data_IF_799815112169
#
_entry.id   IF_799815112169
#
_cell.length_a   1.000
_cell.length_b   1.000
_cell.length_c   1.000
_cell.angle_alpha   90.00
_cell.angle_beta   90.00
_cell.angle_gamma   90.00
#
_symmetry.space_group_name_H-M   'P 1'
#
loop_
_entity.id
_entity.type
_entity.pdbx_description
1 polymer ?
#
# COMPACT_ATOMS: atom_id res chain seq x y z
N UNK A 1 16.39 8.14 6.72
CA UNK A 1 15.76 9.23 6.24
C UNK A 1 16.37 10.68 5.40
N UNK A 2 16.67 10.92 4.54
CA UNK A 2 17.52 12.02 4.39
C UNK A 2 17.14 13.43 4.81
N UNK A 3 18.02 14.01 5.05
CA UNK A 3 17.95 15.53 5.95
C UNK A 3 19.04 16.41 5.58
N UNK A 4 19.12 17.28 5.78
CA UNK A 4 19.57 18.68 4.82
C UNK A 4 21.29 18.72 6.35
N UNK A 5 21.53 17.75 5.40
CA UNK A 5 23.42 17.82 5.98
C UNK A 5 24.17 17.14 4.92
N UNK A 6 25.80 17.64 5.45
CA UNK A 6 26.73 16.46 4.43
C UNK A 6 26.68 14.93 4.55
N UNK A 7 26.66 14.35 3.42
CA UNK A 7 26.73 13.23 3.68
C UNK A 7 27.97 12.59 2.57
N UNK A 8 28.45 11.48 3.18
CA UNK A 8 30.04 10.95 2.00
C UNK A 8 28.74 9.92 0.74
N UNK A 9 29.29 10.45 -0.02
CA UNK A 9 29.14 9.48 -1.27
C UNK A 9 28.97 7.78 -1.12
N UNK A 10 29.46 7.16 -0.65
CA UNK A 10 28.70 5.99 -0.17
C UNK A 10 27.55 5.71 0.68
N UNK A 11 27.42 6.61 2.00
CA UNK A 11 26.09 6.55 1.91
C UNK A 11 24.83 6.94 1.27
N UNK A 12 24.97 8.21 0.70
CA UNK A 12 23.74 8.13 -0.47
C UNK A 12 23.88 7.25 -1.60
N UNK A 13 24.62 7.01 -2.32
CA UNK A 13 24.90 5.80 -2.89
C UNK A 13 24.06 4.61 -2.18
N UNK A 14 24.19 4.09 -1.27
CA UNK A 14 23.58 2.87 -0.73
C UNK A 14 21.92 3.58 -0.75
N UNK A 15 21.50 4.53 0.26
CA UNK A 15 20.45 5.32 0.15
C UNK A 15 19.34 5.25 -1.16
N UNK A 16 20.62 5.56 -2.34
CA UNK A 16 19.30 5.72 -3.26
C UNK A 16 19.91 4.53 -4.36
N UNK A 17 20.46 3.29 -3.89
CA UNK A 17 20.62 2.30 -4.51
C UNK A 17 21.21 2.45 -6.12
N UNK A 18 22.70 3.39 -5.61
CA UNK A 18 23.61 3.56 -7.04
C UNK A 18 24.63 2.98 -6.97
N UNK A 19 25.05 2.26 -8.11
CA UNK A 19 26.82 2.25 -8.34
C UNK A 19 27.52 2.91 -8.63
N UNK A 20 27.13 4.22 -8.78
CA UNK A 20 28.22 4.70 -9.77
C UNK A 20 27.84 6.59 -9.46
N UNK A 21 28.36 7.54 -9.42
CA UNK A 21 28.35 9.24 -9.01
C UNK A 21 27.69 9.56 -9.92
N UNK A 22 27.79 9.35 -10.74
CA UNK A 22 26.84 10.03 -12.50
C UNK A 22 25.61 9.56 -12.12
N UNK A 23 25.23 8.10 -11.81
CA UNK A 23 24.10 7.85 -11.30
C UNK A 23 23.36 8.27 -10.32
N UNK A 24 24.19 8.93 -9.27
CA UNK A 24 23.55 9.46 -8.11
C UNK A 24 23.19 10.74 -8.49
N UNK A 25 24.24 11.51 -8.72
CA UNK A 25 23.60 12.84 -9.59
C UNK A 25 22.67 12.89 -10.10
N UNK A 26 22.14 12.08 -11.33
CA UNK A 26 20.65 12.24 -12.28
C UNK A 26 20.01 11.35 -10.96
N UNK A 27 20.03 10.99 -9.95
CA UNK A 27 18.93 10.47 -8.87
C UNK A 27 18.43 11.82 -8.27
N UNK A 28 19.70 12.73 -7.69
CA UNK A 28 19.31 13.76 -6.72
C UNK A 28 19.11 14.70 -8.00
N UNK A 29 19.41 14.72 -8.98
CA UNK A 29 18.72 16.13 -9.32
C UNK A 29 17.28 15.70 -9.77
N UNK A 30 16.59 14.42 -10.92
CA UNK A 30 15.45 13.91 -10.65
C UNK A 30 14.79 14.41 -9.87
N UNK A 31 15.09 13.84 -8.67
CA UNK A 31 14.45 14.13 -7.31
C UNK A 31 14.37 15.26 -6.62
N UNK A 32 14.42 16.60 -7.26
CA UNK A 32 14.24 17.68 -7.11
C UNK A 32 15.45 17.99 -5.65
N UNK A 33 16.80 17.33 -5.57
CA UNK A 33 17.49 17.52 -4.81
C UNK A 33 18.63 18.36 -4.88
N UNK A 34 18.55 19.82 -3.81
CA UNK A 34 19.70 20.44 -4.26
C UNK A 34 20.94 20.03 -3.29
N UNK A 35 21.86 20.05 -4.33
CA UNK A 35 23.39 20.13 -3.57
C UNK A 35 24.70 20.60 -3.93
N UNK A 36 25.29 20.98 -3.21
CA UNK A 36 27.26 20.78 -3.11
C UNK A 36 27.99 19.98 -2.98
N UNK A 37 28.63 19.40 -3.83
CA UNK A 37 29.42 18.31 -3.88
C UNK A 37 31.06 19.34 -3.44
N UNK A 38 31.60 18.36 -3.22
CA UNK A 38 33.31 18.47 -2.21
C UNK A 38 33.96 17.30 -2.62
N UNK A 39 35.38 17.39 -2.51
CA UNK A 39 36.26 16.08 -2.78
C UNK A 39 35.62 15.27 -4.20
N UNK A 40 36.62 14.22 -4.44
CA UNK A 40 36.77 13.60 -5.45
C UNK A 40 36.92 11.80 -4.95
N UNK A 41 36.54 10.94 -6.15
CA UNK A 41 36.87 9.29 -5.75
C UNK A 41 35.84 8.97 -4.65
N UNK A 42 36.49 8.22 -3.51
CA UNK A 42 35.81 8.06 -2.43
C UNK A 42 35.97 9.02 -1.48
N UNK A 43 36.36 10.19 -1.50
CA UNK A 43 36.70 11.06 -0.43
C UNK A 43 35.55 11.84 -0.68
N UNK A 44 34.47 11.90 -1.98
CA UNK A 44 34.07 13.15 -2.29
C UNK A 44 32.38 12.93 -1.33
N UNK A 45 31.93 14.29 -1.08
CA UNK A 45 30.71 14.22 -0.45
C UNK A 45 29.93 15.04 -0.76
N UNK A 46 28.22 15.13 -0.51
CA UNK A 46 27.66 15.97 -1.12
C UNK A 46 26.96 16.43 0.19
N UNK A 47 26.21 18.29 -0.05
CA UNK A 47 26.08 18.79 1.04
C UNK A 47 23.99 19.16 0.67
N UNK A 48 23.63 18.41 1.15
CA UNK A 48 21.91 18.59 0.84
C UNK A 48 21.63 19.64 0.97
N UNK A 49 21.08 20.91 0.17
CA UNK A 49 20.95 22.13 0.92
C UNK A 49 19.56 22.21 0.76
N UNK A 50 18.46 21.37 -0.34
CA UNK A 50 17.13 21.87 -0.56
C UNK A 50 16.76 20.23 -0.74
N UNK A 51 15.49 20.01 -0.82
CA UNK A 51 14.20 19.08 -0.88
C UNK A 51 12.86 19.35 -1.22
N UNK A 52 12.78 19.65 -2.54
CA UNK A 52 11.92 19.98 -3.22
C UNK A 52 10.59 19.32 -2.43
N UNK A 53 10.82 18.04 -2.82
CA UNK A 53 9.46 17.10 -2.56
C UNK A 53 10.15 16.33 -1.20
N UNK A 54 9.66 16.99 0.20
CA UNK A 54 10.24 15.65 0.95
C UNK A 54 9.52 14.12 0.86
N UNK A 55 7.86 14.41 0.91
CA UNK A 55 7.30 13.48 0.98
C UNK A 55 7.34 12.21 -0.14
N UNK A 56 7.56 12.87 -1.23
CA UNK A 56 8.70 11.70 -2.20
C UNK A 56 9.84 11.44 -1.93
N UNK A 57 10.86 11.76 -1.55
CA UNK A 57 12.31 11.43 -0.90
C UNK A 57 11.75 10.63 0.00
N UNK A 58 11.32 10.84 1.19
CA UNK A 58 10.67 9.93 2.11
C UNK A 58 9.62 8.67 1.49
N UNK A 59 8.87 8.54 0.47
CA UNK A 59 8.83 6.94 0.02
C UNK A 59 9.39 6.27 -0.66
N UNK A 60 10.58 7.12 -1.16
CA UNK A 60 11.40 6.56 -1.77
C UNK A 60 12.03 5.75 -0.99
N UNK A 61 12.94 6.74 -0.18
CA UNK A 61 14.69 6.49 0.92
C UNK A 61 13.83 5.40 2.26
N UNK A 62 12.64 5.55 2.13
CA UNK A 62 12.27 4.80 3.80
C UNK A 62 11.08 3.55 3.38
N UNK A 63 9.95 3.60 2.08
CA UNK A 63 9.13 2.91 1.56
C UNK A 63 9.64 2.08 0.70
N UNK A 64 10.97 2.25 0.15
CA UNK A 64 11.33 1.61 -1.47
C UNK A 64 10.35 1.64 -2.22
N UNK A 65 9.57 3.23 -2.46
CA UNK A 65 9.07 3.35 -3.95
C UNK A 65 9.96 3.80 -4.74
N UNK A 66 9.26 3.02 -6.05
CA UNK A 66 10.03 3.77 -7.70
C UNK A 66 9.84 5.21 -7.67
N UNK A 67 10.85 5.93 -8.49
CA UNK A 67 10.86 7.09 -8.60
C UNK A 67 10.23 7.41 -9.72
N UNK A 68 9.20 6.83 -10.35
CA UNK A 68 8.46 6.64 -11.38
C UNK A 68 7.00 6.49 -10.84
N UNK A 69 6.99 6.42 -9.76
CA UNK A 69 5.55 6.43 -9.22
C UNK A 69 4.49 7.50 -8.90
N UNK A 70 3.32 7.54 -9.03
CA UNK A 70 2.61 8.56 -8.83
C UNK A 70 2.45 9.14 -7.51
N UNK A 71 3.48 9.99 -6.47
CA UNK A 71 3.40 10.09 -5.66
C UNK A 71 2.33 11.04 -5.09
N UNK A 72 1.43 11.72 -5.80
CA UNK A 72 -0.26 12.34 -5.89
C UNK A 72 -1.30 11.68 -5.10
N UNK A 73 -1.25 10.16 -5.96
CA UNK A 73 -2.21 9.28 -5.70
C UNK A 73 -1.52 8.45 -4.18
N UNK A 74 -0.16 8.06 -4.00
CA UNK A 74 0.24 7.93 -2.45
C UNK A 74 -0.07 8.82 -1.17
N UNK A 75 0.34 10.00 -1.64
CA UNK A 75 -0.15 11.02 -0.81
C UNK A 75 -1.73 11.19 -0.43
N UNK A 76 -2.53 10.91 -1.38
CA UNK A 76 -3.75 10.99 -1.41
C UNK A 76 -4.24 9.54 -0.68
N UNK A 77 -3.73 8.36 -1.01
CA UNK A 77 -4.24 7.13 -0.30
C UNK A 77 -3.80 7.22 1.07
N UNK A 78 -2.57 7.77 1.64
CA UNK A 78 -1.72 7.54 2.89
C UNK A 78 -2.75 8.62 3.79
N UNK A 79 -3.39 10.06 3.43
CA UNK A 79 -3.87 11.07 3.95
C UNK A 79 -5.16 10.48 4.26
N UNK A 80 -6.19 9.70 3.92
CA UNK A 80 -6.89 8.82 3.90
C UNK A 80 -6.96 7.78 5.05
N UNK A 81 -6.26 7.40 4.38
CA UNK A 81 -5.36 5.79 5.25
C UNK A 81 -5.54 6.51 7.03
N UNK A 82 -4.40 7.16 6.85
CA UNK A 82 -4.08 7.71 8.58
C UNK A 82 -5.01 8.47 9.18
N UNK A 83 -5.89 9.36 8.30
CA UNK A 83 -7.14 10.21 9.04
C UNK A 83 -8.26 9.83 9.27
N UNK A 84 -8.50 8.61 8.80
CA UNK A 84 -9.91 8.31 9.01
C UNK A 84 -9.68 6.52 9.38
N UNK A 85 -10.18 6.25 10.31
CA UNK A 85 -10.04 4.81 11.22
C UNK A 85 -10.95 4.17 10.69
N UNK A 86 -12.11 4.10 10.09
CA UNK A 86 -12.72 3.48 9.17
C UNK A 86 -12.41 2.89 7.50
N UNK A 87 -12.10 4.07 6.81
CA UNK A 87 -11.05 3.99 5.98
C UNK A 87 -10.30 2.78 6.17
N UNK A 88 -9.34 3.10 7.14
CA UNK A 88 -7.89 1.89 7.43
C UNK A 88 -8.41 0.51 7.40
N UNK A 89 -9.61 -0.02 8.79
CA UNK A 89 -10.20 -0.68 8.49
C UNK A 89 -10.87 -1.55 7.17
N UNK A 90 -11.37 -0.64 6.44
CA UNK A 90 -12.07 -1.36 5.11
C UNK A 90 -11.50 -1.91 4.38
N UNK A 91 -11.57 -3.49 3.37
CA UNK A 91 -11.59 -4.34 2.74
C UNK A 91 -11.00 -3.43 1.38
N UNK A 92 -10.08 -3.90 0.58
CA UNK A 92 -8.78 -2.83 -0.27
C UNK A 92 -10.14 -2.53 -1.47
N UNK A 93 -11.14 -3.47 -2.16
CA UNK A 93 -12.33 -3.34 -2.55
C UNK A 93 -12.77 -2.29 -2.18
N UNK A 94 -13.18 -2.09 -0.85
CA UNK A 94 -14.40 -0.70 -0.71
C UNK A 94 -13.57 0.28 -0.25
N UNK A 95 -11.93 0.19 -0.56
CA UNK A 95 -11.58 1.58 -0.25
C UNK A 95 -11.28 2.05 -1.61
N UNK A 96 -11.05 0.91 -2.71
CA UNK A 96 -10.97 1.18 -4.04
C UNK A 96 -12.37 2.52 -4.58
N UNK A 97 -13.41 1.83 -4.26
CA UNK A 97 -14.71 2.31 -4.77
C UNK A 97 -15.20 3.41 -3.77
N UNK A 98 -14.17 3.67 -2.59
CA UNK A 98 -14.20 5.22 -1.85
C UNK A 98 -13.38 6.03 -2.44
N UNK A 99 -12.34 5.74 -3.03
CA UNK A 99 -11.35 6.34 -3.73
C UNK A 99 -11.90 6.77 -5.09
N UNK A 100 -12.45 6.11 -5.47
CA UNK A 100 -13.14 6.53 -6.54
C UNK A 100 -14.56 7.86 -6.70
N UNK A 101 -14.99 7.32 -5.79
CA UNK A 101 -16.53 8.14 -4.84
C UNK A 101 -15.54 9.73 -4.94
N UNK A 102 -14.64 9.90 -4.47
CA UNK A 102 -13.95 11.34 -3.72
C UNK A 102 -12.93 11.50 -5.10
N UNK A 103 -13.63 10.99 -6.53
CA UNK A 103 -12.49 11.65 -7.18
C UNK A 103 -10.90 11.89 -7.32
N UNK A 104 -10.81 10.80 -6.86
CA UNK A 104 -9.13 10.45 -6.17
C UNK A 104 -8.81 8.38 -6.70
N UNK A 105 -9.35 7.99 -7.81
CA UNK A 105 -9.42 6.52 -8.11
C UNK A 105 -8.08 6.05 -7.85
N UNK A 106 -8.11 5.25 -7.10
CA UNK A 106 -6.61 4.04 -6.84
C UNK A 106 -7.18 2.84 -6.98
N UNK A 107 -6.93 1.91 -7.90
CA UNK A 107 -6.81 0.85 -8.37
C UNK A 107 -6.08 -0.31 -7.40
N UNK A 108 -7.41 -0.99 -6.89
CA UNK A 108 -6.90 -1.71 -5.59
C UNK A 108 -5.76 -2.87 -5.43
N UNK A 109 -5.35 -3.25 -6.97
CA UNK A 109 -3.90 -3.66 -6.64
C UNK A 109 -2.87 -2.53 -6.21
N UNK A 110 -3.20 -1.30 -6.27
CA UNK A 110 -1.86 0.07 -6.11
C UNK A 110 -2.51 0.21 -4.77
N UNK A 111 -3.69 0.27 -4.04
CA UNK A 111 -3.93 0.23 -2.63
C UNK A 111 -3.40 -1.11 -2.07
N UNK A 112 -3.26 -2.21 -2.20
CA UNK A 112 -3.00 -3.58 -1.22
C UNK A 112 -1.32 -3.07 -1.17
N UNK A 113 -0.74 -2.96 -2.83
CA UNK A 113 1.20 -2.51 -2.64
C UNK A 113 1.32 -1.25 -1.78
N UNK A 114 0.13 0.02 -1.86
CA UNK A 114 0.15 0.74 -1.07
C UNK A 114 0.63 0.62 0.93
N UNK A 115 -0.37 -0.59 1.06
CA UNK A 115 -0.61 -0.83 2.57
C UNK A 115 0.51 -1.98 2.60
N UNK A 116 0.62 -3.14 1.98
CA UNK A 116 2.11 -3.55 2.12
C UNK A 116 3.37 -2.50 2.59
N UNK A 117 3.69 -1.71 1.58
CA UNK A 117 4.78 -0.94 1.81
C UNK A 117 5.18 -0.33 3.16
N UNK A 118 4.05 0.05 3.91
CA UNK A 118 3.56 -0.17 5.39
C UNK A 118 3.72 -0.79 6.46
N UNK A 119 3.09 -2.37 6.18
CA UNK A 119 3.98 -3.27 6.75
C UNK A 119 5.18 -3.85 6.47
N UNK A 120 5.57 -3.96 5.48
CA UNK A 120 6.92 -4.11 4.99
C UNK A 120 8.19 -3.23 6.02
N UNK A 121 7.38 -1.91 6.00
CA UNK A 121 8.30 -1.24 6.92
C UNK A 121 7.96 -1.01 8.28
N UNK A 122 7.43 -2.05 9.25
CA UNK A 122 7.15 -2.27 10.43
C UNK A 122 6.17 -0.84 10.51
N UNK A 123 5.72 -0.23 9.72
CA UNK A 123 4.85 1.23 10.25
C UNK A 123 3.35 0.70 10.60
N UNK A 124 2.65 -0.48 10.34
CA UNK A 124 1.80 -0.98 10.88
C UNK A 124 1.76 -2.73 10.43
N UNK A 125 0.68 -2.99 11.58
CA UNK A 125 0.50 -4.13 11.63
C UNK A 125 -0.66 -4.40 10.88
N UNK A 126 -1.24 -5.73 9.81
CA UNK A 126 -2.41 -5.90 9.33
C UNK A 126 -2.41 -7.35 9.54
N UNK A 127 -3.68 -7.53 10.36
CA UNK A 127 -4.34 -9.05 11.04
C UNK A 127 -5.33 -8.84 10.29
N UNK A 128 -5.77 -10.27 10.46
CA UNK A 128 -7.55 -10.71 10.62
C UNK A 128 -7.89 -10.88 11.46
N UNK A 129 -9.20 -10.15 11.83
CA UNK A 129 -10.20 -9.72 12.73
C UNK A 129 -11.04 -10.98 12.53
N UNK A 130 -11.57 -10.94 11.67
CA UNK A 130 -12.74 -11.70 11.34
C UNK A 130 -13.28 -11.90 9.92
N UNK A 131 -14.02 -12.93 9.64
CA UNK A 131 -14.66 -13.21 8.08
C UNK A 131 -15.59 -12.41 8.16
N UNK A 132 -16.10 -12.04 7.01
CA UNK A 132 -17.39 -12.18 6.42
C UNK A 132 -17.84 -12.86 5.37
N UNK A 133 -18.53 -14.02 5.36
CA UNK A 133 -19.13 -15.14 4.22
C UNK A 133 -20.22 -14.39 3.72
N UNK A 134 -20.18 -14.88 2.22
CA UNK A 134 -21.19 -15.05 1.63
C UNK A 134 -21.11 -15.93 0.43
N UNK A 135 -22.51 -15.92 0.19
CA UNK A 135 -22.88 -16.80 -1.74
C UNK A 135 -22.39 -16.16 -2.61
N UNK A 136 -21.22 -16.06 -3.69
CA UNK A 136 -21.62 -15.33 -4.68
C UNK A 136 -21.48 -15.92 -6.28
N UNK A 137 -22.64 -15.45 -6.80
CA UNK A 137 -23.19 -15.48 -8.34
C UNK A 137 -23.47 -14.57 -9.12
N UNK A 138 -22.69 -13.92 -10.90
CA UNK A 138 -22.59 -13.07 -11.01
C UNK A 138 -22.66 -12.09 -10.19
N UNK A 139 -23.53 -10.89 -10.48
CA UNK A 139 -23.30 -9.93 -9.65
C UNK A 139 -23.92 -9.64 -8.26
N UNK A 140 -24.76 -10.96 -7.89
CA UNK A 140 -25.32 -10.78 -6.83
C UNK A 140 -24.54 -11.49 -5.22
N UNK A 141 -24.72 -11.05 -4.10
CA UNK A 141 -23.86 -11.54 -2.81
C UNK A 141 -25.02 -11.77 -1.84
N UNK A 142 -25.31 -12.87 -1.40
CA UNK A 142 -26.30 -13.56 0.09
C UNK A 142 -25.04 -13.41 0.68
N UNK A 143 -25.06 -12.78 1.93
CA UNK A 143 -24.40 -12.88 3.39
C UNK A 143 -25.09 -14.19 3.41
N UNK A 144 -24.21 -14.87 4.70
CA UNK A 144 -24.15 -15.71 4.70
C UNK A 144 -23.15 -15.90 6.51
N UNK A 145 -23.67 -16.82 7.29
CA UNK A 145 -23.36 -17.36 8.09
C UNK A 145 -21.65 -18.41 8.49
N UNK A 146 -20.95 -18.53 9.34
CA UNK A 146 -19.37 -19.40 9.08
C UNK A 146 -20.06 -20.80 8.94
N UNK A 147 -20.96 -21.28 9.92
CA UNK A 147 -21.78 -22.77 9.68
C UNK A 147 -22.15 -23.37 7.97
N UNK A 148 -23.08 -22.42 8.06
CA UNK A 148 -23.71 -22.33 6.08
C UNK A 148 -22.30 -22.44 4.90
N UNK A 149 -21.47 -21.88 5.29
CA UNK A 149 -20.24 -21.52 4.47
C UNK A 149 -19.42 -22.67 4.59
N UNK A 150 -19.20 -23.28 5.96
CA UNK A 150 -18.70 -24.27 5.91
C UNK A 150 -19.33 -25.95 5.85
N UNK A 151 -20.73 -25.53 5.96
CA UNK A 151 -21.50 -26.68 5.08
C UNK A 151 -21.45 -26.96 3.43
N UNK A 152 -21.62 -25.42 2.97
CA UNK A 152 -21.19 -25.49 1.32
C UNK A 152 -20.03 -26.07 1.13
N UNK A 153 -19.23 -26.28 1.64
CA UNK A 153 -17.40 -26.78 1.10
C UNK A 153 -17.19 -27.98 1.48
N UNK A 154 -18.19 -28.50 2.68
CA UNK A 154 -18.55 -30.09 3.09
C UNK A 154 -18.88 -30.74 1.80
N UNK A 155 -20.24 -30.10 1.31
CA UNK A 155 -20.79 -30.94 0.24
C UNK A 155 -20.23 -30.96 -0.95
N UNK A 156 -19.52 -29.73 -1.24
CA UNK A 156 -18.76 -29.62 -2.58
C UNK A 156 -17.37 -31.25 -2.50
N UNK A 157 -16.59 -31.45 -1.33
CA UNK A 157 -16.33 -32.16 -1.10
C UNK A 157 -16.23 -33.53 -1.33
N UNK A 158 -17.53 -33.33 -0.58
CA UNK A 158 -18.21 -34.62 -1.22
C UNK A 158 -18.67 -35.70 -2.07
N UNK A 159 -19.44 -34.38 -2.41
CA UNK A 159 -19.39 -34.32 -4.25
C UNK A 159 -18.26 -34.65 -5.21
N UNK A 160 -17.34 -34.18 -4.67
CA UNK A 160 -15.51 -34.47 -5.23
C UNK A 160 -15.37 -35.93 -4.60
N UNK A 161 -15.63 -36.68 -3.67
CA UNK A 161 -15.31 -37.77 -3.19
C UNK A 161 -16.02 -38.63 -3.74
N UNK A 162 -17.43 -38.69 -4.22
CA UNK A 162 -18.47 -39.26 -4.56
C UNK A 162 -18.36 -39.19 -6.40
N UNK A 163 -17.32 -38.92 -6.82
CA UNK A 163 -16.64 -38.82 -8.32
C UNK A 163 -17.54 -38.21 -9.28
N UNK A 164 -17.85 -36.74 -8.55
CA UNK A 164 -18.75 -35.55 -9.26
C UNK A 164 -17.64 -35.31 -10.01
N UNK A 165 -17.20 -34.57 -10.89
CA UNK A 165 -16.44 -33.23 -11.01
C UNK A 165 -16.27 -32.13 -10.66
N UNK A 166 -15.91 -31.26 -10.67
CA UNK A 166 -15.52 -30.28 -9.74
C UNK A 166 -16.45 -29.02 -10.72
N UNK A 167 -16.60 -28.77 -11.71
CA UNK A 167 -17.73 -28.49 -12.58
C UNK A 167 -18.82 -28.57 -12.19
N UNK A 168 -19.51 -29.50 -11.76
CA UNK A 168 -20.79 -30.30 -11.40
C UNK A 168 -21.13 -29.92 -9.83
N UNK A 169 -20.09 -30.23 -8.86
CA UNK A 169 -19.96 -30.28 -7.91
C UNK A 169 -20.19 -28.19 -7.37
N UNK A 170 -19.58 -27.98 -8.36
CA UNK A 170 -19.68 -25.52 -8.08
C UNK A 170 -21.46 -25.69 -8.27
N UNK A 171 -21.66 -26.65 -9.47
CA UNK A 171 -23.25 -26.01 -10.08
C UNK A 171 -24.46 -26.60 -8.88
N UNK A 172 -24.12 -27.84 -8.70
CA UNK A 172 -24.90 -28.00 -7.46
C UNK A 172 -24.08 -27.10 -6.11
N UNK A 173 -23.54 -26.71 -5.63
CA UNK A 173 -23.40 -25.75 -4.79
C UNK A 173 -24.43 -24.29 -5.08
N UNK A 174 -24.35 -23.77 -6.54
CA UNK A 174 -24.91 -22.39 -7.21
C UNK A 174 -26.67 -22.83 -7.05
N UNK A 175 -26.93 -23.78 -6.98
CA UNK A 175 -28.11 -24.22 -6.82
C UNK A 175 -28.56 -24.33 -6.22
N UNK A 176 -28.06 -25.23 -4.89
CA UNK A 176 -28.74 -24.94 -3.39
C UNK A 176 -28.56 -24.06 -2.62
N UNK A 177 -27.42 -23.06 -2.47
CA UNK A 177 -27.33 -21.92 -1.91
C UNK A 177 -26.93 -20.69 -2.48
N UNK A 178 -27.45 -20.50 -4.06
CA UNK A 178 -27.68 -19.47 -4.44
C UNK A 178 -26.21 -18.73 -4.91
N UNK A 179 -25.22 -19.62 -4.86
CA UNK A 179 -23.96 -19.12 -5.38
C UNK A 179 -22.61 -19.32 -4.62
N UNK A 180 -21.73 -19.74 -5.03
CA UNK A 180 -20.40 -20.05 -4.84
C UNK A 180 -20.13 -19.44 -3.46
N UNK A 181 -19.68 -20.18 -2.51
CA UNK A 181 -19.43 -20.04 -1.26
C UNK A 181 -17.86 -19.24 -1.40
N UNK A 182 -18.12 -18.42 -0.83
CA UNK A 182 -16.75 -17.29 -0.50
C UNK A 182 -16.79 -16.95 0.88
N UNK A 183 -15.31 -16.42 1.11
CA UNK A 183 -15.22 -15.54 2.29
C UNK A 183 -14.00 -14.48 2.12
N UNK A 184 -14.23 -13.10 3.01
CA UNK A 184 -13.55 -12.57 2.62
C UNK A 184 -12.93 -11.71 4.22
N UNK A 185 -11.30 -11.95 4.27
CA UNK A 185 -11.21 -11.63 5.47
C UNK A 185 -11.50 -9.96 5.94
N UNK A 186 -11.33 -9.61 7.43
CA UNK A 186 -12.21 -8.25 7.50
C UNK A 186 -10.89 -7.88 8.47
N UNK A 187 -9.97 -7.21 7.88
CA UNK A 187 -8.75 -6.24 8.14
C UNK A 187 -8.97 -5.48 9.57
N UNK A 188 -8.02 -5.99 10.35
CA UNK A 188 -7.85 -5.16 11.74
C UNK A 188 -5.90 -4.90 11.23
N UNK A 189 -6.03 -3.16 11.47
CA UNK A 189 -5.33 -2.97 11.24
C UNK A 189 -4.93 -2.22 12.28
N UNK A 190 -3.18 -2.10 12.90
CA UNK A 190 -2.71 -1.43 13.97
C UNK A 190 -1.80 -0.66 13.18
N UNK A 191 -1.50 1.09 13.49
CA UNK A 191 -0.84 1.26 13.81
C UNK A 191 0.34 0.93 14.45
N UNK A 192 1.85 0.97 14.15
CA UNK A 192 2.55 0.86 14.73
C UNK A 192 2.90 2.45 15.59
N UNK A 193 2.89 2.88 16.62
CA UNK A 193 3.14 4.09 16.84
C UNK A 193 4.66 4.39 17.23
N UNK A 194 5.79 4.78 16.12
CA UNK A 194 6.56 5.56 15.85
C UNK A 194 7.18 7.06 15.30
N UNK A 195 8.45 7.76 15.12
CA UNK A 195 8.69 8.72 15.04
C UNK A 195 8.26 8.73 13.34
N UNK A 196 8.21 7.67 12.74
CA UNK A 196 8.49 7.50 11.37
C UNK A 196 7.38 7.96 10.84
N UNK A 197 6.12 7.59 11.46
CA UNK A 197 4.51 7.61 11.08
C UNK A 197 4.54 9.30 11.28
N UNK A 198 4.43 10.11 12.34
CA UNK A 198 4.22 10.86 13.07
C UNK A 198 4.98 12.16 11.86
N UNK A 199 6.21 11.17 11.18
CA UNK A 199 7.09 12.24 10.71
C UNK A 199 5.90 11.96 9.14
N UNK A 200 5.94 11.02 8.54
CA UNK A 200 4.93 10.96 7.27
C UNK A 200 3.82 11.22 7.55
N UNK A 201 3.24 11.67 8.39
CA UNK A 201 1.71 11.99 8.52
C UNK A 201 2.27 13.86 8.38
N UNK A 202 3.24 14.21 9.17
CA UNK A 202 3.79 15.43 9.47
C UNK A 202 3.75 16.14 7.81
N UNK A 203 4.83 15.44 6.75
CA UNK A 203 4.95 15.61 5.86
C UNK A 203 3.79 15.39 4.27
N UNK A 204 2.57 14.68 4.68
CA UNK A 204 1.55 14.91 3.70
C UNK A 204 0.59 15.99 4.06
N UNK A 205 0.92 16.31 5.53
CA UNK A 205 0.08 17.45 5.64
C UNK A 205 0.73 18.68 5.21
N UNK A 206 2.23 19.01 5.16
CA UNK A 206 2.79 19.85 4.44
C UNK A 206 2.77 19.80 2.83
N UNK A 207 2.83 19.03 2.35
CA UNK A 207 2.40 18.43 0.91
C UNK A 207 1.13 19.08 0.44
N UNK A 208 -0.03 18.91 1.39
CA UNK A 208 -1.47 19.20 1.00
C UNK A 208 -1.57 20.58 0.83
N UNK A 209 -0.78 21.68 1.99
CA UNK A 209 -1.55 22.60 2.63
C UNK A 209 -0.48 23.60 1.08
N UNK A 210 0.62 22.96 0.91
CA UNK A 210 1.38 23.49 -0.89
C UNK A 210 0.44 23.81 -1.91
N UNK A 211 -0.02 22.37 -2.32
CA UNK A 211 -0.86 22.60 -2.91
C UNK A 211 -2.40 23.39 -2.98
N UNK A 212 -2.57 23.61 -1.66
CA UNK A 212 -4.06 24.67 -1.62
C UNK A 212 -3.60 26.59 -1.79
N UNK A 213 -2.67 26.70 -1.46
CA UNK A 213 -1.64 27.79 -1.75
C UNK A 213 -1.02 28.16 -3.29
N UNK A 214 -1.50 27.22 -3.95
CA UNK A 214 -1.06 27.80 -5.38
C UNK A 214 -2.21 27.91 -6.01
#
# INVERSE_FOLDING_TARGET
>A
MLELRKYPKAELSALFRTRDTEGLKRKLERYGIVYEEAGWGNTMTFDIKEITDPFKIFCITELDFDGRTDFKKVRNFYYYFFNDEEFMAMPDEVKEVRMRAEGRPVARQTIANYTYKLQSHNLIERNTKDFIYYFAFKQTQRMTDRAEYLQAWHEYWADIGNGVCSFDAICNMREKYGGVARKQAIPEINGIYNEKIEYLRSLIQASLENEMGE
#
